data_IF_442917214587
#
_entry.id   IF_442917214587
#
_cell.length_a   1.000
_cell.length_b   1.000
_cell.length_c   1.000
_cell.angle_alpha   90.00
_cell.angle_beta   90.00
_cell.angle_gamma   90.00
#
_symmetry.space_group_name_H-M   'P 1'
#
loop_
_entity.id
_entity.type
_entity.pdbx_description
1 polymer ?
#
# COMPACT_ATOMS: atom_id res chain seq x y z
N UNK A 1 52.82 -2.20 18.21
CA UNK A 1 51.80 -1.50 17.96
C UNK A 1 51.16 -1.40 16.77
N UNK A 2 50.19 -2.20 16.47
CA UNK A 2 49.49 -2.30 15.05
C UNK A 2 47.87 -2.03 15.50
N UNK A 3 47.59 -1.61 16.35
CA UNK A 3 46.29 -1.45 16.72
C UNK A 3 45.48 0.29 16.13
N UNK A 4 46.68 0.86 15.46
CA UNK A 4 46.09 1.74 15.12
C UNK A 4 45.30 2.41 13.57
N UNK A 5 46.69 1.54 12.48
CA UNK A 5 46.24 1.78 11.27
C UNK A 5 44.68 1.05 10.70
N UNK A 6 44.26 -0.24 11.57
CA UNK A 6 42.77 -0.78 11.63
C UNK A 6 41.85 0.41 11.70
N UNK A 7 41.49 0.79 12.68
CA UNK A 7 40.63 2.03 13.22
C UNK A 7 40.50 3.43 12.43
N UNK A 8 41.73 3.58 11.50
CA UNK A 8 41.72 4.75 10.28
C UNK A 8 41.18 4.17 9.37
N UNK A 9 41.16 2.65 8.84
CA UNK A 9 40.28 2.13 7.62
C UNK A 9 39.30 2.31 7.75
N UNK A 10 38.54 1.57 9.44
CA UNK A 10 37.10 1.56 9.24
C UNK A 10 36.57 2.72 9.20
N UNK A 11 37.12 3.72 9.97
CA UNK A 11 36.56 4.97 9.70
C UNK A 11 36.60 5.57 8.64
N UNK A 12 37.47 5.77 7.83
CA UNK A 12 37.10 5.70 6.17
C UNK A 12 36.38 5.06 5.33
N UNK A 13 35.85 4.25 5.67
CA UNK A 13 34.54 2.89 5.27
C UNK A 13 33.56 3.37 5.92
N UNK A 14 33.42 3.99 6.96
CA UNK A 14 31.92 4.47 7.34
C UNK A 14 31.63 5.74 6.89
N UNK A 15 33.04 6.92 6.70
CA UNK A 15 32.78 8.10 6.11
C UNK A 15 32.39 8.06 4.76
N UNK A 16 32.91 7.09 4.06
CA UNK A 16 32.64 7.23 2.60
C UNK A 16 31.13 6.30 2.86
N UNK A 17 30.66 5.55 3.16
CA UNK A 17 29.19 5.08 3.20
C UNK A 17 28.12 5.71 3.63
N UNK A 18 28.61 6.80 4.53
CA UNK A 18 28.20 7.92 5.29
C UNK A 18 27.68 9.30 4.17
N UNK A 19 28.67 9.17 3.32
CA UNK A 19 28.78 10.36 2.24
C UNK A 19 28.07 9.78 1.07
N UNK A 20 27.84 8.55 0.52
CA UNK A 20 27.08 7.93 -0.38
C UNK A 20 25.82 7.68 0.07
N UNK A 21 25.26 7.47 0.91
CA UNK A 21 23.88 7.59 1.56
C UNK A 21 23.26 8.66 1.80
N UNK A 22 24.35 9.82 1.87
CA UNK A 22 23.86 11.42 2.01
C UNK A 22 23.59 12.04 0.83
N UNK A 23 24.30 11.49 -0.22
CA UNK A 23 24.06 11.61 -1.73
C UNK A 23 22.76 11.03 -2.28
N UNK A 24 23.13 9.68 -2.42
CA UNK A 24 21.51 9.25 -2.56
C UNK A 24 20.18 9.49 -2.30
N UNK A 25 20.33 10.68 -1.04
CA UNK A 25 19.36 11.25 -0.38
C UNK A 25 19.11 12.33 -1.08
N UNK A 26 19.91 13.43 -1.22
CA UNK A 26 19.95 14.50 -1.74
C UNK A 26 19.50 14.48 -3.39
N UNK A 27 19.56 13.50 -4.11
CA UNK A 27 19.12 13.19 -5.43
C UNK A 27 17.47 12.90 -5.60
N UNK A 28 17.15 12.00 -4.82
CA UNK A 28 15.72 11.66 -4.68
C UNK A 28 15.25 12.74 -3.94
N UNK A 29 15.61 14.16 -3.14
CA UNK A 29 14.51 15.65 -3.19
C UNK A 29 14.96 16.64 -3.99
N UNK A 30 16.03 16.14 -4.86
CA UNK A 30 15.51 17.06 -5.88
C UNK A 30 14.79 16.97 -7.51
N UNK A 31 14.35 16.02 -7.46
CA UNK A 31 13.50 15.05 -8.73
C UNK A 31 12.34 15.42 -8.21
N UNK A 32 12.03 14.87 -6.83
CA UNK A 32 10.66 15.81 -6.44
C UNK A 32 10.26 16.72 -7.18
N UNK A 33 11.14 17.73 -7.10
CA UNK A 33 11.20 19.50 -7.35
C UNK A 33 10.43 19.30 -9.10
N UNK A 34 11.53 18.78 -9.46
CA UNK A 34 11.73 18.65 -10.94
C UNK A 34 10.19 18.09 -11.80
N UNK A 35 9.60 16.66 -11.06
CA UNK A 35 8.82 16.33 -11.37
C UNK A 35 7.49 16.86 -10.75
N UNK A 36 6.95 18.05 -9.68
CA UNK A 36 6.24 18.98 -9.38
C UNK A 36 6.46 20.26 -10.06
N UNK A 37 7.45 20.65 -10.69
CA UNK A 37 7.59 21.52 -11.65
C UNK A 37 7.01 21.38 -13.15
N UNK A 38 7.46 20.15 -13.46
CA UNK A 38 7.00 19.57 -14.79
C UNK A 38 5.51 18.94 -14.75
N UNK A 39 4.98 18.67 -13.97
CA UNK A 39 3.41 18.10 -13.86
C UNK A 39 2.54 19.53 -13.36
N UNK A 40 3.10 20.70 -12.67
CA UNK A 40 2.38 21.81 -12.75
C UNK A 40 2.51 23.15 -14.25
N UNK A 41 3.64 22.83 -14.78
CA UNK A 41 3.11 23.32 -16.21
C UNK A 41 2.38 22.44 -17.31
N UNK A 42 2.52 21.32 -17.36
CA UNK A 42 1.68 19.99 -17.83
C UNK A 42 0.05 20.40 -17.00
N UNK A 43 -0.17 20.47 -16.05
CA UNK A 43 -1.27 20.68 -15.20
C UNK A 43 -1.96 22.36 -16.04
N UNK A 44 -0.93 22.93 -16.09
CA UNK A 44 -1.72 24.30 -17.04
C UNK A 44 -1.76 24.27 -18.52
N UNK A 45 -0.96 23.43 -19.54
CA UNK A 45 -1.24 23.13 -20.48
C UNK A 45 -2.84 22.17 -20.64
N UNK A 46 -2.93 21.25 -19.68
CA UNK A 46 -3.94 20.79 -19.82
C UNK A 46 -5.48 21.47 -19.36
N UNK A 47 -5.16 22.23 -18.58
CA UNK A 47 -6.56 23.41 -18.19
C UNK A 47 -6.44 24.52 -19.21
N UNK A 48 -5.36 24.63 -20.10
CA UNK A 48 -5.85 25.42 -20.99
C UNK A 48 -6.80 24.47 -22.15
N UNK A 49 -6.19 23.52 -22.71
CA UNK A 49 -7.33 22.41 -23.29
C UNK A 49 -8.31 22.64 -23.09
N UNK A 50 -9.05 21.53 -21.91
CA UNK A 50 -9.80 21.60 -20.85
C UNK A 50 -10.80 22.94 -21.42
N UNK A 51 -10.13 23.91 -21.13
CA UNK A 51 -10.86 25.80 -20.84
C UNK A 51 -11.05 25.69 -22.21
N UNK A 52 -10.25 25.40 -23.48
CA UNK A 52 -10.59 25.10 -24.81
C UNK A 52 -11.92 24.44 -25.51
N UNK A 53 -11.26 23.34 -24.44
CA UNK A 53 -12.87 22.33 -24.78
C UNK A 53 -14.59 22.38 -23.88
N UNK A 54 -13.86 22.83 -23.04
CA UNK A 54 -15.11 23.80 -22.45
C UNK A 54 -15.71 24.97 -23.24
N UNK A 55 -15.34 25.60 -23.84
CA UNK A 55 -15.36 26.50 -24.67
C UNK A 55 -15.73 26.37 -25.76
N UNK A 56 -15.55 25.17 -26.63
CA UNK A 56 -16.29 24.46 -27.64
C UNK A 56 -17.53 23.52 -27.44
N UNK A 57 -17.48 23.33 -26.28
CA UNK A 57 -18.85 22.55 -25.95
C UNK A 57 -19.56 24.01 -25.50
N UNK A 58 -19.45 24.67 -24.60
CA UNK A 58 -20.01 25.98 -24.55
C UNK A 58 -20.66 26.75 -25.62
N UNK A 59 -19.62 26.90 -26.74
CA UNK A 59 -19.99 27.26 -27.72
C UNK A 59 -21.00 26.66 -28.78
N UNK A 60 -20.95 25.37 -28.68
CA UNK A 60 -21.82 24.10 -28.67
C UNK A 60 -23.01 24.24 -28.08
N UNK A 61 -23.59 24.75 -27.00
CA UNK A 61 -24.48 24.54 -25.89
C UNK A 61 -24.91 25.80 -26.13
N UNK A 62 -24.23 26.95 -26.42
CA UNK A 62 -25.17 28.75 -26.26
C UNK A 62 -26.28 28.50 -27.39
N UNK A 63 -26.84 27.37 -27.99
CA UNK A 63 -27.90 27.21 -28.58
C UNK A 63 -29.25 27.04 -27.72
N UNK A 64 -28.98 26.42 -26.52
CA UNK A 64 -30.14 25.89 -25.16
C UNK A 64 -29.69 26.66 -23.97
N UNK A 65 -30.43 27.52 -23.62
CA UNK A 65 -30.55 28.40 -22.32
C UNK A 65 -29.99 28.54 -21.26
N UNK A 66 -30.04 29.79 -20.52
CA UNK A 66 -29.07 30.19 -19.64
C UNK A 66 -29.39 29.83 -17.79
N UNK A 67 -28.24 29.88 -17.34
CA UNK A 67 -28.25 30.18 -16.01
C UNK A 67 -28.03 29.32 -14.72
N UNK A 68 -26.93 29.28 -14.25
CA UNK A 68 -26.81 28.88 -12.87
C UNK A 68 -25.13 29.76 -12.59
N UNK A 69 -24.90 30.50 -11.88
CA UNK A 69 -23.28 31.24 -11.57
C UNK A 69 -23.27 30.03 -10.46
N UNK A 70 -21.85 29.56 -10.32
CA UNK A 70 -21.69 28.68 -9.47
C UNK A 70 -20.38 29.39 -8.49
N UNK A 71 -20.81 29.91 -7.35
CA UNK A 71 -19.98 30.40 -6.41
C UNK A 71 -18.36 30.14 -6.55
N UNK A 72 -17.50 30.38 -6.72
CA UNK A 72 -16.07 30.33 -6.47
C UNK A 72 -15.80 31.01 -5.49
N UNK A 73 -15.51 30.26 -4.56
CA UNK A 73 -14.56 30.88 -3.02
C UNK A 73 -12.94 31.14 -3.23
N UNK A 74 -12.91 31.84 -4.07
CA UNK A 74 -11.68 32.49 -4.22
C UNK A 74 -11.04 33.28 -2.78
N UNK A 75 -10.28 32.58 -2.00
CA UNK A 75 -9.58 33.17 -1.07
C UNK A 75 -7.71 32.26 -1.32
N UNK A 76 -7.05 33.10 -2.37
CA UNK A 76 -5.85 32.82 -3.18
C UNK A 76 -4.88 32.21 -2.65
N UNK A 77 -4.73 32.68 -0.68
CA UNK A 77 -3.37 32.45 0.06
C UNK A 77 -4.24 30.88 0.80
N UNK A 78 -5.16 30.57 0.54
CA UNK A 78 -5.99 29.62 2.15
C UNK A 78 -6.12 28.17 1.54
N UNK A 79 -5.95 27.91 0.67
CA UNK A 79 -6.66 26.44 -0.09
C UNK A 79 -5.68 25.57 0.91
N UNK A 80 -6.29 24.22 0.62
CA UNK A 80 -5.53 23.13 1.31
C UNK A 80 -4.44 22.94 0.93
N UNK A 81 -4.05 22.50 -0.39
CA UNK A 81 -2.70 22.68 -1.34
C UNK A 81 -1.64 23.55 -1.19
N UNK A 82 -1.81 25.04 -0.51
CA UNK A 82 -1.12 25.90 -0.25
C UNK A 82 -0.87 26.17 0.90
N UNK A 83 -1.71 25.33 1.99
CA UNK A 83 -1.55 25.31 3.24
C UNK A 83 -0.11 24.01 3.71
N UNK A 84 -0.43 22.88 2.91
CA UNK A 84 0.42 21.80 3.65
C UNK A 84 1.64 22.26 2.58
N UNK A 85 1.71 22.73 1.29
CA UNK A 85 3.08 22.59 1.08
C UNK A 85 3.93 24.15 1.22
N UNK A 86 3.23 25.31 1.54
CA UNK A 86 3.85 26.30 2.60
C UNK A 86 4.88 25.52 3.81
N UNK A 87 3.51 24.67 4.58
CA UNK A 87 4.33 23.87 5.58
C UNK A 87 5.74 23.01 5.45
N UNK A 88 5.09 22.31 4.32
CA UNK A 88 6.47 21.26 4.07
C UNK A 88 7.93 22.12 4.07
N UNK A 89 7.64 23.04 3.37
CA UNK A 89 8.96 23.83 2.66
C UNK A 89 9.71 24.27 3.95
N UNK A 90 8.72 25.15 5.14
CA UNK A 90 9.41 25.51 6.34
C UNK A 90 10.02 24.17 7.09
N UNK A 91 9.66 23.10 6.91
CA UNK A 91 10.27 22.17 7.60
C UNK A 91 11.40 21.67 6.99
N UNK A 92 11.43 21.40 5.27
CA UNK A 92 12.22 21.04 4.72
C UNK A 92 14.21 21.25 5.19
N UNK A 93 14.39 22.47 5.48
CA UNK A 93 15.69 22.43 5.70
C UNK A 93 15.97 22.37 6.97
N UNK A 94 15.28 21.16 7.84
CA UNK A 94 15.72 20.66 9.22
C UNK A 94 15.21 19.56 8.67
N UNK A 95 14.43 19.04 7.81
CA UNK A 95 14.56 17.63 7.63
C UNK A 95 14.75 16.40 8.45
N UNK A 96 16.12 15.82 8.16
CA UNK A 96 16.93 15.46 9.21
C UNK A 96 16.64 15.15 11.14
N UNK A 97 16.37 16.33 11.72
CA UNK A 97 16.00 16.38 13.28
C UNK A 97 14.68 16.73 13.25
N UNK A 98 13.78 16.40 12.50
CA UNK A 98 12.50 16.23 12.49
C UNK A 98 11.83 14.83 12.69
N UNK A 99 11.32 15.06 13.60
CA UNK A 99 10.41 13.60 14.31
C UNK A 99 9.39 13.30 13.28
N UNK A 100 9.13 11.91 13.03
CA UNK A 100 8.68 11.02 11.91
C UNK A 100 6.98 11.71 11.52
N UNK A 101 6.30 12.22 12.12
CA UNK A 101 5.31 12.94 12.03
C UNK A 101 5.58 13.88 11.25
N UNK A 102 6.52 14.99 11.46
CA UNK A 102 7.15 15.87 10.66
C UNK A 102 7.47 15.73 9.65
N UNK A 103 8.21 14.84 9.56
CA UNK A 103 8.67 14.75 8.18
C UNK A 103 7.69 13.80 7.46
N UNK A 104 6.15 13.15 8.01
CA UNK A 104 5.18 13.35 7.25
C UNK A 104 4.89 14.39 6.34
N UNK A 105 4.35 15.73 7.31
CA UNK A 105 4.48 16.85 6.41
C UNK A 105 5.31 17.55 5.89
N UNK A 106 6.40 17.04 5.55
CA UNK A 106 7.45 17.51 4.54
C UNK A 106 7.23 16.81 3.30
N UNK A 107 7.10 15.39 3.90
CA UNK A 107 7.29 14.40 2.38
C UNK A 107 6.10 14.33 1.43
N UNK A 108 4.88 14.41 2.22
CA UNK A 108 3.71 14.17 1.90
C UNK A 108 3.24 15.83 1.29
N UNK A 109 3.60 16.59 2.14
CA UNK A 109 2.92 18.22 1.39
C UNK A 109 4.28 19.01 0.29
N UNK A 110 5.17 18.31 0.39
CA UNK A 110 6.11 18.70 -0.87
C UNK A 110 5.19 17.65 -2.28
N UNK A 111 4.77 16.54 -2.18
CA UNK A 111 3.91 15.93 -3.03
C UNK A 111 3.07 16.35 -3.15
N UNK A 112 2.08 17.30 -2.60
CA UNK A 112 1.06 18.00 -3.00
C UNK A 112 -0.29 16.75 -2.21
N UNK A 113 0.27 15.74 -1.45
CA UNK A 113 -0.66 14.98 -0.64
C UNK A 113 -1.22 15.48 0.48
N UNK A 114 -2.64 15.11 0.48
CA UNK A 114 -3.32 15.13 1.99
C UNK A 114 -3.85 13.81 2.58
N UNK A 115 -2.80 13.61 3.60
CA UNK A 115 -3.28 12.18 4.20
C UNK A 115 -4.93 12.67 5.32
N UNK A 116 -5.62 12.52 5.21
CA UNK A 116 -6.58 12.45 6.39
C UNK A 116 -7.09 11.05 7.21
N UNK A 117 -6.00 10.05 6.71
CA UNK A 117 -6.28 8.69 7.82
C UNK A 117 -5.33 9.33 9.17
N UNK A 118 -4.47 10.33 8.72
CA UNK A 118 -4.04 10.81 10.29
C UNK A 118 -5.42 11.32 11.90
N UNK A 119 -4.97 10.56 12.94
CA UNK A 119 -6.15 11.15 13.93
C UNK A 119 -5.56 13.01 14.21
N UNK A 120 -5.99 13.28 15.09
CA UNK A 120 -5.98 14.79 15.58
C UNK A 120 -5.20 14.60 16.65
N UNK A 121 -4.16 15.14 17.09
CA UNK A 121 -3.31 16.43 16.11
C UNK A 121 -1.87 15.54 15.60
N UNK A 122 -1.64 14.31 14.66
CA UNK A 122 -0.50 13.75 14.13
C UNK A 122 -0.48 14.33 12.96
N UNK A 123 0.79 14.19 12.14
CA UNK A 123 1.05 14.70 11.26
C UNK A 123 0.65 15.89 10.60
N UNK A 124 -0.14 15.78 9.49
CA UNK A 124 -0.44 17.03 8.64
C UNK A 124 -2.08 17.55 9.16
N UNK A 125 -2.41 16.62 10.25
CA UNK A 125 -3.90 17.40 10.98
C UNK A 125 -3.33 18.57 11.91
N UNK A 126 -1.84 18.86 12.49
CA UNK A 126 -1.58 19.31 12.97
C UNK A 126 -1.14 20.82 12.45
N UNK A 127 -1.91 20.81 10.82
CA UNK A 127 -1.86 22.40 10.46
C UNK A 127 -3.50 23.42 10.34
N UNK A 128 -4.14 22.00 11.24
CA UNK A 128 -5.70 22.65 10.88
C UNK A 128 -6.10 22.51 12.70
N UNK A 129 -6.89 23.19 12.66
CA UNK A 129 -7.95 23.37 13.83
C UNK A 129 -8.76 22.04 13.15
N UNK A 130 -9.07 21.52 14.54
CA UNK A 130 -9.69 20.21 15.01
C UNK A 130 -11.03 20.05 13.98
N UNK A 131 -12.00 21.17 14.20
CA UNK A 131 -13.28 21.64 12.82
C UNK A 131 -12.80 21.50 11.45
N UNK A 132 -11.57 22.33 11.35
CA UNK A 132 -10.94 22.24 9.53
C UNK A 132 -10.89 20.61 9.31
N UNK A 133 -10.27 20.23 10.27
CA UNK A 133 -9.80 18.74 10.40
C UNK A 133 -10.55 17.84 9.79
N UNK A 134 -11.70 17.71 10.99
CA UNK A 134 -13.17 16.82 10.42
C UNK A 134 -13.93 17.65 9.48
N UNK A 135 -13.93 18.53 9.18
CA UNK A 135 -14.42 18.97 7.47
C UNK A 135 -13.48 18.24 6.27
N UNK A 136 -12.48 18.27 6.52
CA UNK A 136 -12.06 17.74 5.30
C UNK A 136 -11.55 16.45 5.24
N UNK A 137 -12.08 15.61 6.46
CA UNK A 137 -12.26 13.86 6.56
C UNK A 137 -13.56 13.70 5.77
N UNK A 138 -14.52 14.83 5.71
CA UNK A 138 -16.02 14.18 5.68
C UNK A 138 -15.95 14.84 4.03
N UNK A 139 -15.15 15.56 3.95
CA UNK A 139 -14.97 16.30 2.27
C UNK A 139 -14.76 15.03 1.35
N UNK A 140 -13.35 14.98 1.93
CA UNK A 140 -12.38 13.75 1.38
C UNK A 140 -12.63 12.42 2.06
N UNK A 141 -13.99 11.95 1.83
CA UNK A 141 -14.11 11.14 2.95
C UNK A 141 -13.83 9.68 2.40
N UNK A 142 -13.21 8.31 2.86
CA UNK A 142 -12.74 6.95 2.29
C UNK A 142 -13.89 6.67 1.74
N UNK A 143 -13.15 6.06 0.64
CA UNK A 143 -14.00 4.97 -0.65
C UNK A 143 -14.33 3.98 0.88
N UNK A 144 -15.52 4.09 1.45
CA UNK A 144 -16.29 2.74 1.73
C UNK A 144 -16.43 1.76 0.70
N UNK A 145 -15.89 0.64 1.31
CA UNK A 145 -16.42 -0.75 0.85
C UNK A 145 -17.32 -0.64 1.23
N UNK A 146 -18.62 -1.45 0.15
CA UNK A 146 -19.75 -2.02 0.39
C UNK A 146 -19.60 -3.24 1.05
N UNK A 147 -19.84 -3.99 2.30
CA UNK A 147 -18.95 -4.94 3.05
C UNK A 147 -20.55 -5.64 3.02
N UNK A 148 -21.94 -4.83 2.67
CA UNK A 148 -23.15 -5.25 3.12
C UNK A 148 -23.54 -6.49 2.07
N UNK A 149 -23.18 -6.89 1.17
CA UNK A 149 -22.89 -7.88 0.37
C UNK A 149 -22.12 -9.07 0.57
N UNK A 150 -21.38 -9.00 1.33
CA UNK A 150 -20.54 -10.49 1.59
C UNK A 150 -21.29 -10.34 3.13
N UNK A 151 -22.45 -10.77 3.56
CA UNK A 151 -23.55 -10.64 4.55
C UNK A 151 -23.58 -12.33 4.16
N UNK A 152 -23.53 -12.43 2.92
CA UNK A 152 -24.26 -14.25 2.46
C UNK A 152 -22.75 -14.74 2.54
N UNK A 153 -21.74 -14.21 2.54
CA UNK A 153 -20.58 -15.25 2.91
C UNK A 153 -20.31 -15.70 4.30
N UNK A 154 -20.64 -14.54 4.88
CA UNK A 154 -20.81 -15.30 6.37
C UNK A 154 -21.08 -16.51 6.46
N UNK A 155 -22.91 -16.77 6.59
CA UNK A 155 -23.61 -17.84 6.10
C UNK A 155 -22.78 -18.72 5.77
N UNK A 156 -22.23 -18.39 4.12
CA UNK A 156 -21.85 -19.69 4.19
C UNK A 156 -20.72 -20.30 4.91
N UNK A 157 -19.95 -19.47 5.07
CA UNK A 157 -18.70 -20.14 6.17
C UNK A 157 -18.29 -20.42 7.20
N UNK A 158 -19.85 -20.00 8.00
CA UNK A 158 -20.29 -20.59 8.94
C UNK A 158 -20.06 -22.18 9.28
N UNK A 159 -20.13 -22.84 8.50
CA UNK A 159 -20.39 -24.55 9.10
C UNK A 159 -18.69 -24.66 9.19
N UNK A 160 -17.71 -24.05 8.66
CA UNK A 160 -16.10 -24.03 8.36
C UNK A 160 -15.72 -23.35 10.38
N UNK A 161 -16.63 -22.77 10.45
CA UNK A 161 -16.27 -21.85 12.33
C UNK A 161 -16.85 -22.71 13.18
N UNK A 162 -17.97 -23.43 13.15
CA UNK A 162 -18.30 -24.36 13.91
C UNK A 162 -18.45 -25.28 14.06
N UNK A 163 -17.46 -25.94 13.30
CA UNK A 163 -16.37 -27.23 13.06
C UNK A 163 -15.46 -26.96 14.49
N UNK A 164 -14.89 -26.19 15.02
CA UNK A 164 -14.47 -26.28 16.03
C UNK A 164 -15.06 -25.89 17.16
N UNK A 165 -14.12 -27.14 18.11
CA UNK A 165 -14.71 -27.48 19.93
C UNK A 165 -13.58 -26.97 20.32
N UNK A 166 -13.81 -26.08 21.75
CA UNK A 166 -12.93 -25.76 22.33
C UNK A 166 -12.02 -27.30 23.23
N UNK A 167 -12.94 -27.84 23.35
CA UNK A 167 -12.91 -29.28 24.15
C UNK A 167 -12.32 -30.38 23.27
N UNK A 168 -11.82 -30.20 22.48
CA UNK A 168 -11.14 -31.05 20.86
C UNK A 168 -9.87 -30.51 21.18
N UNK A 169 -8.31 -31.89 20.63
CA UNK A 169 -7.47 -31.62 19.98
C UNK A 169 -7.05 -30.61 19.12
N UNK A 170 -6.18 -29.52 18.88
CA UNK A 170 -5.58 -29.07 17.63
C UNK A 170 -6.03 -29.70 16.29
N UNK A 171 -5.30 -31.03 16.27
CA UNK A 171 -5.49 -32.01 15.56
C UNK A 171 -7.07 -32.12 15.06
N UNK A 172 -7.63 -32.86 15.80
CA UNK A 172 -9.16 -32.93 15.49
C UNK A 172 -10.02 -32.11 15.20
N UNK A 173 -9.76 -30.68 15.25
CA UNK A 173 -10.40 -29.74 15.40
C UNK A 173 -9.68 -28.91 13.70
N UNK A 174 -8.46 -28.70 13.37
CA UNK A 174 -8.39 -28.07 12.03
C UNK A 174 -8.46 -29.56 11.22
N UNK A 175 -8.54 -31.06 11.20
CA UNK A 175 -9.03 -31.71 10.26
C UNK A 175 -10.63 -31.79 9.96
N UNK A 176 -11.31 -31.06 11.17
CA UNK A 176 -12.87 -30.66 10.93
C UNK A 176 -13.06 -29.34 9.78
N UNK A 177 -12.15 -28.54 10.50
CA UNK A 177 -12.55 -27.09 10.09
C UNK A 177 -12.09 -27.45 8.02
N UNK A 178 -10.83 -27.98 7.78
CA UNK A 178 -10.65 -28.44 6.84
C UNK A 178 -11.26 -28.81 6.03
N UNK A 179 -12.21 -30.05 6.26
CA UNK A 179 -13.12 -30.92 5.29
C UNK A 179 -14.67 -29.83 4.90
N UNK A 180 -14.80 -29.25 5.97
CA UNK A 180 -16.19 -28.29 6.27
C UNK A 180 -15.46 -27.55 4.68
N UNK A 181 -14.37 -26.81 5.05
CA UNK A 181 -13.62 -25.82 3.72
C UNK A 181 -13.27 -26.57 2.75
N UNK A 182 -13.64 -27.64 2.46
CA UNK A 182 -12.90 -28.60 1.18
C UNK A 182 -14.60 -29.17 0.90
N UNK A 183 -15.34 -29.17 1.21
CA UNK A 183 -16.75 -29.15 0.83
C UNK A 183 -17.33 -28.45 0.30
N UNK A 184 -16.92 -26.80 0.80
CA UNK A 184 -17.34 -25.45 -0.02
C UNK A 184 -16.67 -25.70 -0.68
N UNK A 185 -15.57 -25.45 -1.16
CA UNK A 185 -14.61 -25.60 -2.54
C UNK A 185 -14.95 -26.35 -3.49
N UNK A 186 -15.62 -27.38 -3.48
CA UNK A 186 -16.31 -27.78 -4.59
C UNK A 186 -17.15 -27.52 -4.94
N UNK A 187 -17.94 -26.75 -4.40
CA UNK A 187 -19.52 -26.33 -4.57
C UNK A 187 -19.38 -25.22 -4.96
N UNK A 188 -18.38 -24.03 -4.94
CA UNK A 188 -18.33 -22.42 -5.27
C UNK A 188 -16.74 -22.54 -6.34
N UNK A 189 -16.29 -23.40 -6.43
CA UNK A 189 -15.74 -23.24 -7.71
C UNK A 189 -15.12 -22.48 -8.67
N UNK A 190 -14.67 -21.22 -8.49
CA UNK A 190 -15.05 -20.57 -9.68
C UNK A 190 -14.84 -20.67 -11.78
N UNK A 191 -13.91 -21.69 -11.36
CA UNK A 191 -13.82 -22.72 -12.61
C UNK A 191 -15.45 -22.97 -13.51
N UNK A 192 -16.56 -23.70 -12.82
CA UNK A 192 -17.29 -24.08 -12.89
C UNK A 192 -18.61 -22.78 -12.55
N UNK A 193 -18.34 -21.23 -12.17
CA UNK A 193 -19.31 -20.30 -12.14
C UNK A 193 -18.43 -18.93 -11.50
N UNK A 194 -18.10 -18.29 -12.72
CA UNK A 194 -17.89 -16.73 -12.32
C UNK A 194 -18.46 -16.23 -11.12
N UNK A 195 -19.48 -16.43 -11.05
CA UNK A 195 -20.64 -15.32 -9.68
C UNK A 195 -20.09 -15.74 -8.79
N UNK A 196 -19.39 -16.92 -8.00
CA UNK A 196 -18.70 -16.93 -6.94
C UNK A 196 -17.66 -16.94 -6.80
N UNK A 197 -16.73 -15.77 -7.81
CA UNK A 197 -15.50 -15.92 -7.37
C UNK A 197 -14.94 -15.15 -6.15
N UNK A 198 -16.11 -14.25 -5.61
CA UNK A 198 -15.68 -13.69 -4.46
C UNK A 198 -15.73 -15.21 -3.24
N UNK A 199 -16.91 -15.70 -3.20
CA UNK A 199 -17.01 -16.62 -2.29
C UNK A 199 -15.67 -17.83 -2.30
N UNK A 200 -15.52 -18.28 -3.78
CA UNK A 200 -14.35 -19.13 -3.73
C UNK A 200 -12.91 -18.57 -3.57
N UNK A 201 -13.08 -17.14 -3.54
CA UNK A 201 -11.53 -16.26 -3.02
C UNK A 201 -12.13 -16.63 -1.27
N UNK A 202 -12.70 -15.95 -0.73
CA UNK A 202 -12.85 -16.70 0.32
C UNK A 202 -12.62 -17.24 1.50
N UNK A 203 -13.24 -18.67 0.54
CA UNK A 203 -13.00 -20.27 0.88
C UNK A 203 -11.45 -20.34 0.13
N UNK A 204 -10.77 -19.95 -0.65
CA UNK A 204 -9.41 -20.32 -0.54
C UNK A 204 -8.66 -19.21 0.94
N UNK A 205 -9.43 -18.28 0.60
CA UNK A 205 -8.49 -17.75 1.66
C UNK A 205 -8.62 -18.31 3.20
N UNK A 206 -9.93 -18.81 3.19
CA UNK A 206 -9.84 -19.70 4.68
C UNK A 206 -8.74 -20.78 4.85
N UNK A 207 -8.77 -21.82 3.81
CA UNK A 207 -8.26 -22.91 3.31
C UNK A 207 -6.85 -22.48 3.98
N UNK A 208 -6.15 -21.07 3.11
CA UNK A 208 -4.69 -21.21 3.08
C UNK A 208 -4.35 -20.63 4.70
N UNK A 209 -5.20 -19.66 5.32
CA UNK A 209 -5.00 -19.22 6.67
C UNK A 209 -5.01 -21.34 7.68
N UNK A 210 -5.80 -21.91 7.25
CA UNK A 210 -5.65 -23.65 8.05
C UNK A 210 -4.23 -24.31 7.52
N UNK A 211 -3.83 -24.08 6.48
CA UNK A 211 -2.83 -24.88 6.31
C UNK A 211 -1.50 -24.00 6.48
N UNK A 212 -1.23 -22.80 6.72
CA UNK A 212 -0.53 -21.87 7.74
C UNK A 212 -0.40 -22.52 8.67
N UNK A 213 -1.69 -22.45 9.61
CA UNK A 213 -1.74 -22.50 11.15
C UNK A 213 -1.37 -24.29 11.37
N UNK A 214 -1.15 -25.25 10.26
CA UNK A 214 -0.82 -26.37 10.26
C UNK A 214 0.73 -26.27 10.24
N UNK A 215 0.86 -25.84 9.10
CA UNK A 215 2.59 -26.33 8.50
C UNK A 215 3.15 -25.55 8.61
N UNK A 216 3.24 -23.82 9.07
CA UNK A 216 3.85 -23.11 9.29
C UNK A 216 3.66 -22.02 10.98
N UNK A 217 2.96 -22.96 11.52
CA UNK A 217 2.60 -22.45 13.05
C UNK A 217 3.74 -21.28 13.45
N UNK A 218 4.97 -21.04 13.28
CA UNK A 218 5.99 -20.49 13.80
C UNK A 218 5.53 -18.86 13.19
N UNK A 219 5.13 -18.94 12.11
CA UNK A 219 4.29 -17.33 11.87
C UNK A 219 3.16 -16.85 12.88
N UNK A 220 2.76 -17.68 13.89
CA UNK A 220 1.67 -17.21 15.21
C UNK A 220 2.20 -16.83 16.32
N UNK A 221 3.42 -17.58 16.25
CA UNK A 221 3.87 -17.41 17.55
C UNK A 221 5.02 -16.09 17.66
N UNK A 222 4.58 -15.31 18.52
CA UNK A 222 5.58 -13.96 18.82
C UNK A 222 7.02 -14.60 19.25
N UNK A 223 6.80 -15.59 19.94
CA UNK A 223 8.34 -15.85 20.42
C UNK A 223 9.15 -16.09 19.18
N UNK A 224 9.07 -16.59 18.04
CA UNK A 224 9.53 -16.62 16.55
C UNK A 224 9.71 -15.57 16.00
N UNK A 225 11.27 -15.24 15.81
CA UNK A 225 11.14 -14.09 15.28
C UNK A 225 11.40 -14.19 13.40
N UNK A 226 10.09 -13.85 12.84
CA UNK A 226 9.61 -14.04 11.43
C UNK A 226 9.91 -13.08 10.53
N UNK A 227 10.91 -13.13 9.76
CA UNK A 227 10.93 -11.70 8.75
C UNK A 227 9.91 -11.76 7.78
N UNK A 228 10.03 -10.49 7.51
CA UNK A 228 9.00 -9.75 6.38
C UNK A 228 8.75 -10.82 5.25
N UNK A 229 9.37 -11.23 4.89
CA UNK A 229 9.56 -12.50 3.49
C UNK A 229 8.92 -13.17 4.20
N UNK A 230 9.16 -14.13 5.53
CA UNK A 230 8.26 -15.34 5.75
C UNK A 230 7.01 -15.03 5.46
N UNK A 231 6.07 -13.57 6.20
CA UNK A 231 5.06 -13.56 5.74
C UNK A 231 4.36 -13.28 4.21
N UNK A 232 5.52 -12.61 3.29
CA UNK A 232 5.44 -12.18 2.05
C UNK A 232 5.15 -13.39 1.53
N UNK A 233 5.94 -14.86 1.32
CA UNK A 233 6.41 -15.47 0.82
C UNK A 233 5.34 -16.81 1.22
N UNK A 234 4.60 -17.03 2.73
CA UNK A 234 3.92 -17.83 2.94
C UNK A 234 2.01 -17.60 3.09
N UNK A 235 2.39 -16.57 3.83
CA UNK A 235 0.61 -15.79 3.89
C UNK A 235 0.54 -14.75 2.54
N UNK A 236 0.97 -13.99 2.49
CA UNK A 236 0.18 -12.77 1.74
C UNK A 236 0.89 -12.96 0.03
N UNK A 237 1.72 -13.57 -0.89
CA UNK A 237 2.13 -14.09 -1.74
C UNK A 237 0.77 -15.28 -2.36
N UNK A 238 0.25 -16.21 -1.94
CA UNK A 238 -0.60 -16.62 -2.02
C UNK A 238 -2.10 -16.21 -2.22
N UNK A 239 -2.24 -15.15 -1.57
CA UNK A 239 -3.48 -15.03 -1.19
C UNK A 239 -3.59 -13.67 -2.53
N UNK A 240 -2.73 -12.96 -2.56
CA UNK A 240 -2.81 -11.64 -3.76
C UNK A 240 -2.81 -12.66 -5.08
N UNK A 241 -1.84 -13.39 -5.07
CA UNK A 241 -1.74 -14.10 -6.52
C UNK A 241 -3.42 -14.28 -6.68
N UNK A 242 -3.58 -15.55 -5.90
CA UNK A 242 -5.23 -15.70 -6.29
C UNK A 242 -6.08 -14.70 -6.14
N UNK A 243 -6.11 -13.74 -5.71
CA UNK A 243 -6.83 -12.67 -5.50
C UNK A 243 -6.93 -12.12 -7.12
N UNK A 244 -5.88 -11.90 -8.20
CA UNK A 244 -5.34 -11.37 -9.36
C UNK A 244 -5.52 -12.16 -10.07
N UNK A 245 -6.02 -13.34 -9.61
CA UNK A 245 -5.95 -14.68 -10.49
C UNK A 245 -7.33 -14.07 -11.68
N UNK A 246 -6.84 -14.36 -12.90
CA UNK A 246 -7.82 -14.18 -14.28
C UNK A 246 -8.13 -12.48 -14.51
N UNK A 247 -7.41 -11.46 -14.04
CA UNK A 247 -7.86 -10.09 -14.11
C UNK A 247 -7.05 -9.59 -14.76
N UNK A 248 -5.95 -10.18 -15.99
CA UNK A 248 -5.53 -9.84 -16.80
C UNK A 248 -4.29 -8.75 -15.94
N UNK A 249 -4.11 -8.72 -14.89
CA UNK A 249 -3.01 -7.80 -14.24
C UNK A 249 -1.91 -9.05 -13.70
N UNK A 250 -0.96 -8.20 -13.94
CA UNK A 250 0.06 -9.33 -13.49
C UNK A 250 0.66 -8.83 -12.36
N UNK A 251 1.42 -9.49 -11.44
CA UNK A 251 2.15 -9.47 -9.78
C UNK A 251 3.22 -9.39 -10.23
N UNK A 252 4.38 -8.65 -9.90
CA UNK A 252 5.63 -8.52 -9.74
C UNK A 252 6.19 -8.06 -8.73
N UNK A 253 6.65 -9.14 -7.71
CA UNK A 253 7.61 -9.35 -6.58
C UNK A 253 8.43 -8.79 -6.17
N UNK A 254 9.23 -8.21 -5.10
CA UNK A 254 10.79 -8.14 -5.26
C UNK A 254 10.94 -7.01 -4.77
N UNK A 255 12.35 -6.06 -5.01
CA UNK A 255 12.69 -5.32 -5.37
C UNK A 255 12.33 -4.15 -6.58
N UNK A 256 11.07 -4.22 -7.03
CA UNK A 256 10.80 -3.68 -7.93
C UNK A 256 10.74 -1.94 -8.20
N UNK A 257 10.85 -1.34 -9.28
CA UNK A 257 10.67 -0.23 -9.89
C UNK A 257 9.69 0.60 -10.54
N UNK A 258 9.12 1.52 -9.83
CA UNK A 258 7.61 1.54 -10.72
C UNK A 258 8.20 2.41 -11.92
N UNK A 259 7.51 1.84 -13.10
CA UNK A 259 7.86 2.32 -14.30
C UNK A 259 7.52 4.34 -14.16
N UNK A 260 8.87 4.55 -14.77
CA UNK A 260 8.24 6.12 -14.76
C UNK A 260 8.46 6.54 -16.22
N UNK A 261 7.61 7.74 -16.63
CA UNK A 261 7.79 8.05 -17.81
C UNK A 261 8.71 9.29 -18.53
N UNK A 262 10.20 8.47 -18.77
CA UNK A 262 11.25 8.96 -19.25
C UNK A 262 12.08 10.37 -19.11
N UNK A 263 11.97 10.79 -17.80
CA UNK A 263 12.41 11.77 -17.25
C UNK A 263 13.25 11.48 -16.32
N UNK A 264 14.48 11.43 -15.99
CA UNK A 264 15.78 11.03 -15.01
C UNK A 264 16.00 9.31 -14.55
N UNK A 265 17.41 9.09 -15.58
CA UNK A 265 17.07 7.63 -15.22
C UNK A 265 17.57 6.92 -13.98
N UNK A 266 17.69 7.67 -12.82
CA UNK A 266 18.14 6.78 -11.45
C UNK A 266 17.42 6.83 -10.33
N UNK A 267 15.96 7.34 -10.35
CA UNK A 267 15.44 7.84 -9.15
C UNK A 267 14.38 6.75 -9.55
N UNK A 268 14.32 5.67 -9.32
CA UNK A 268 12.75 4.94 -9.21
C UNK A 268 12.39 4.62 -8.04
N UNK A 269 11.00 4.76 -7.82
CA UNK A 269 10.39 4.52 -6.40
C UNK A 269 10.92 2.77 -6.30
N UNK A 270 11.24 2.34 -5.20
CA UNK A 270 11.23 0.69 -5.34
C UNK A 270 9.74 0.52 -4.61
N UNK A 271 9.55 -0.65 -4.91
CA UNK A 271 8.27 -1.30 -4.22
C UNK A 271 8.49 -2.75 -4.08
N UNK A 272 7.47 -3.42 -3.24
CA UNK A 272 7.89 -4.64 -3.15
C UNK A 272 6.84 -5.07 -3.63
N UNK A 273 5.63 -5.03 -3.99
CA UNK A 273 5.02 -5.44 -5.33
C UNK A 273 4.71 -4.71 -6.11
N UNK A 274 4.71 -4.52 -7.39
CA UNK A 274 3.50 -3.97 -8.41
C UNK A 274 2.47 -4.53 -9.07
N UNK A 275 1.38 -4.37 -9.10
CA UNK A 275 0.08 -4.76 -9.72
C UNK A 275 0.75 -4.10 -10.90
N UNK A 276 0.78 -4.80 -12.10
CA UNK A 276 0.62 -4.00 -13.58
C UNK A 276 -0.34 -4.59 -14.44
N UNK A 277 -0.94 -3.69 -15.37
CA UNK A 277 -1.40 -3.85 -16.83
C UNK A 277 -0.67 -3.71 -17.66
N UNK A 278 -0.47 -5.21 -18.63
CA UNK A 278 0.05 -5.41 -19.63
C UNK A 278 -0.53 -4.93 -20.99
N UNK A 279 0.14 -3.78 -21.71
CA UNK A 279 -0.75 -3.26 -22.79
C UNK A 279 0.39 -3.35 -24.49
N UNK A 280 -0.05 -4.45 -25.14
CA UNK A 280 0.77 -5.02 -26.79
C UNK A 280 0.91 -3.27 -27.28
N UNK A 281 1.72 -2.54 -27.21
CA UNK A 281 2.25 -1.14 -28.23
C UNK A 281 2.85 -1.83 -29.04
N UNK A 282 2.54 -2.01 -30.56
CA UNK A 282 3.02 -2.37 -31.51
C UNK A 282 3.99 -3.79 -31.82
N UNK A 283 5.00 -3.72 -30.58
CA UNK A 283 5.52 -5.09 -30.59
C UNK A 283 6.10 -5.30 -29.47
N UNK A 284 6.04 -4.13 -28.58
CA UNK A 284 6.57 -4.19 -26.83
C UNK A 284 5.37 -4.32 -26.29
N UNK A 285 5.61 -5.02 -24.78
CA UNK A 285 4.81 -5.05 -23.78
C UNK A 285 5.20 -3.55 -23.09
N UNK A 286 4.15 -2.58 -23.57
CA UNK A 286 4.09 -1.67 -22.28
C UNK A 286 3.63 -2.10 -21.27
N UNK A 287 4.12 -1.62 -19.77
CA UNK A 287 3.39 -2.34 -18.37
C UNK A 287 3.34 -1.03 -18.17
N UNK A 288 1.84 -0.66 -17.40
CA UNK A 288 1.83 0.52 -16.76
C UNK A 288 1.15 -0.21 -15.55
N UNK A 289 1.59 0.45 -14.22
CA UNK A 289 1.41 0.38 -12.87
C UNK A 289 -0.29 0.80 -12.02
N UNK A 290 -0.89 -0.18 -11.85
CA UNK A 290 -2.12 -0.07 -11.54
C UNK A 290 -2.74 0.15 -9.88
N UNK A 291 -1.76 -0.10 -9.51
CA UNK A 291 -1.31 -0.37 -7.59
C UNK A 291 0.00 -0.68 -7.09
N UNK A 292 0.24 -0.66 -6.10
CA UNK A 292 1.38 -0.51 -5.41
C UNK A 292 1.12 -1.73 -3.80
N UNK A 293 2.03 -2.86 -3.38
CA UNK A 293 1.80 -2.92 -2.08
C UNK A 293 3.32 -2.89 -1.57
N UNK A 294 3.42 -2.05 -0.40
CA UNK A 294 4.84 -2.47 0.77
C UNK A 294 3.90 -3.56 1.80
N UNK A 295 5.21 -4.27 2.26
CA UNK A 295 5.43 -5.33 3.06
C UNK A 295 6.34 -4.02 4.44
N UNK A 296 6.17 -5.15 5.33
CA UNK A 296 6.64 -4.44 6.92
C UNK A 296 6.52 -5.77 7.72
N UNK A 297 7.63 -5.73 8.24
CA UNK A 297 7.70 -6.46 9.53
C UNK A 297 6.69 -6.18 10.62
N UNK A 298 6.17 -7.34 10.97
CA UNK A 298 4.92 -7.57 11.86
C UNK A 298 5.00 -6.70 13.31
N UNK A 299 6.30 -6.04 13.52
CA UNK A 299 7.00 -5.29 14.62
C UNK A 299 8.08 -4.32 14.42
N UNK A 300 7.77 -3.71 13.12
CA UNK A 300 8.40 -2.72 12.32
C UNK A 300 8.36 -1.34 13.13
N UNK A 301 7.19 -1.24 14.35
CA UNK A 301 7.51 -0.33 15.07
C UNK A 301 6.54 1.15 14.27
N UNK A 302 5.92 1.85 15.09
CA UNK A 302 4.98 2.81 14.32
C UNK A 302 5.86 3.75 13.65
N UNK A 303 7.46 4.19 13.92
CA UNK A 303 7.82 5.21 12.47
C UNK A 303 8.08 4.16 11.32
N UNK A 304 8.26 3.49 10.92
CA UNK A 304 8.51 2.76 9.85
C UNK A 304 7.44 2.45 9.43
N UNK A 305 6.25 2.03 10.26
CA UNK A 305 5.04 1.88 9.87
C UNK A 305 4.43 3.11 8.88
N UNK A 306 4.33 4.00 9.80
CA UNK A 306 3.62 5.50 9.27
C UNK A 306 4.71 6.00 8.29
N UNK A 307 6.43 5.58 7.50
CA UNK A 307 7.26 6.08 7.04
C UNK A 307 7.08 5.50 5.21
N UNK A 308 6.38 4.09 5.37
CA UNK A 308 5.88 3.35 4.38
C UNK A 308 4.19 3.84 3.87
N UNK A 309 3.74 4.17 4.85
CA UNK A 309 2.20 4.85 4.50
C UNK A 309 2.49 6.21 3.42
N UNK A 310 3.63 7.18 4.03
CA UNK A 310 3.93 8.15 3.61
C UNK A 310 4.71 7.75 1.66
N UNK A 311 5.32 6.28 1.77
CA UNK A 311 6.24 5.99 0.52
C UNK A 311 5.25 5.52 -0.36
N UNK A 312 3.78 4.77 0.12
CA UNK A 312 3.10 4.24 -0.51
C UNK A 312 2.19 5.22 -1.59
N UNK A 313 1.52 6.54 -0.61
CA UNK A 313 0.70 7.64 -0.99
C UNK A 313 1.34 8.30 -2.36
N UNK A 314 2.75 8.61 -1.99
CA UNK A 314 3.73 9.12 -3.27
C UNK A 314 3.66 8.20 -3.92
N UNK A 315 4.23 6.84 -3.90
CA UNK A 315 3.70 6.03 -4.91
C UNK A 315 2.53 6.45 -5.79
N UNK A 316 1.32 5.94 -5.24
CA UNK A 316 0.09 6.01 -5.87
C UNK A 316 -0.20 7.18 -6.74
N UNK A 317 0.66 8.41 -6.55
CA UNK A 317 0.56 9.69 -6.72
C UNK A 317 1.21 9.71 -8.22
N UNK A 318 2.86 8.95 -8.22
CA UNK A 318 3.26 8.55 -9.31
C UNK A 318 2.46 7.73 -10.69
N UNK A 319 1.57 6.76 -10.50
CA UNK A 319 1.10 6.15 -11.17
C UNK A 319 -0.23 6.85 -11.41
N UNK A 320 -1.06 7.79 -10.82
CA UNK A 320 -1.92 8.64 -11.29
C UNK A 320 -1.41 9.62 -12.51
N UNK A 321 -0.26 10.35 -11.86
CA UNK A 321 0.29 11.03 -12.86
C UNK A 321 0.82 10.51 -14.06
N UNK A 322 1.57 8.94 -14.69
CA UNK A 322 1.22 8.81 -15.13
C UNK A 322 0.60 8.44 -16.39
N UNK A 323 -0.79 8.19 -15.32
CA UNK A 323 -1.68 7.80 -16.26
C UNK A 323 -2.26 9.18 -17.11
N UNK A 324 -1.94 9.97 -16.04
CA UNK A 324 -2.68 11.66 -16.83
C UNK A 324 -1.67 12.13 -18.09
N UNK A 325 -0.39 11.86 -17.39
CA UNK A 325 0.32 12.21 -19.31
C UNK A 325 0.62 10.87 -20.28
N UNK A 326 -0.13 9.72 -20.10
CA UNK A 326 -0.16 9.08 -20.82
C UNK A 326 -1.72 9.53 -21.73
N UNK A 327 -2.42 10.60 -21.22
CA UNK A 327 -4.30 11.09 -21.49
C UNK A 327 -4.91 10.06 -21.20
N UNK A 328 -4.67 9.08 -20.16
CA UNK A 328 -6.11 8.44 -19.36
C UNK A 328 -6.47 9.08 -18.47
N UNK A 329 -7.82 8.50 -17.99
CA UNK A 329 -8.41 9.16 -17.00
C UNK A 329 -8.55 8.04 -15.78
N UNK A 330 -7.33 8.08 -15.11
CA UNK A 330 -6.77 7.46 -13.69
C UNK A 330 -6.91 8.12 -12.63
N UNK A 331 -8.08 8.72 -11.94
CA UNK A 331 -7.72 9.70 -10.61
C UNK A 331 -7.80 9.30 -9.57
N UNK A 332 -8.11 8.01 -9.42
CA UNK A 332 -7.58 6.93 -7.52
C UNK A 332 -6.56 5.34 -7.95
N UNK A 333 -5.96 5.43 -7.29
CA UNK A 333 -5.43 4.22 -6.89
C UNK A 333 -5.29 3.86 -5.31
N UNK A 334 -5.66 2.68 -5.60
CA UNK A 334 -5.84 1.71 -4.73
C UNK A 334 -4.25 0.41 -4.13
N UNK A 335 -4.10 0.92 -3.21
CA UNK A 335 -2.55 0.24 -2.52
C UNK A 335 -2.62 -0.60 -1.39
N UNK A 336 -1.50 -1.55 -0.61
CA UNK A 336 -1.92 -2.36 0.11
C UNK A 336 -0.62 -1.87 0.95
N UNK A 337 -0.69 -1.92 2.55
CA UNK A 337 0.49 -1.90 3.37
C UNK A 337 0.36 -3.30 4.38
N UNK A 338 0.89 -4.17 3.56
CA UNK A 338 0.85 -5.18 4.58
C UNK A 338 2.39 -5.52 5.84
N UNK A 339 1.60 -5.88 7.18
CA UNK A 339 2.80 -5.68 8.36
C UNK A 339 2.19 -7.26 8.82
N UNK A 340 3.01 -8.28 9.22
CA UNK A 340 2.98 -9.45 9.56
C UNK A 340 1.43 -10.28 9.00
N UNK A 341 0.60 -10.01 9.59
CA UNK A 341 -0.59 -10.59 9.26
C UNK A 341 -1.94 -9.15 9.19
N UNK A 342 -1.32 -7.94 9.61
CA UNK A 342 -2.40 -7.29 8.87
C UNK A 342 -2.37 -6.87 7.72
N UNK A 343 -3.45 -6.20 7.73
CA UNK A 343 -3.48 -5.40 6.11
C UNK A 343 -3.81 -3.73 6.34
N UNK A 344 -3.60 -3.03 5.64
CA UNK A 344 -3.94 -1.67 5.19
C UNK A 344 -4.56 -1.24 3.80
N UNK A 345 -5.70 -1.20 3.73
CA UNK A 345 -6.20 -0.48 2.40
C UNK A 345 -5.94 0.95 2.37
N UNK A 346 -5.19 1.43 1.62
CA UNK A 346 -4.76 3.10 1.29
C UNK A 346 -5.26 3.46 -0.19
N UNK A 347 -6.28 4.23 -0.10
CA UNK A 347 -6.81 5.08 -1.55
C UNK A 347 -6.11 6.23 -1.60
N UNK A 348 -5.62 6.52 -2.86
CA UNK A 348 -5.19 8.09 -3.22
C UNK A 348 -5.61 8.31 -3.88
N UNK A 349 -6.48 9.88 -3.89
CA UNK A 349 -7.69 10.63 -5.07
C UNK A 349 -6.75 11.58 -5.67
N UNK A 350 -6.92 12.05 -6.72
CA UNK A 350 -6.45 13.36 -7.31
C UNK A 350 -8.21 13.87 -7.43
N UNK A 351 -8.34 15.20 -6.38
CA UNK A 351 -9.29 15.61 -6.42
C UNK A 351 -9.63 17.11 -7.05
N UNK A 352 -8.29 17.54 -7.20
CA UNK A 352 -8.57 18.71 -7.55
C UNK A 352 -6.99 19.20 -8.35
N UNK A 353 -6.78 19.92 -9.24
CA UNK A 353 -5.58 20.47 -9.88
C UNK A 353 -4.29 20.15 -8.93
N UNK A 354 -3.32 19.47 -8.62
CA UNK A 354 -2.51 19.65 -7.81
C UNK A 354 -2.49 19.50 -6.44
N UNK A 355 -4.05 18.25 -5.74
CA UNK A 355 -4.23 17.96 -5.01
C UNK A 355 -4.92 16.64 -4.65
N UNK A 356 -3.90 15.92 -3.67
CA UNK A 356 -4.28 13.85 -3.93
C UNK A 356 -4.13 13.58 -2.74
N UNK A 357 -5.69 13.48 -2.38
CA UNK A 357 -5.92 13.31 -0.54
C UNK A 357 -5.74 12.03 -0.68
N UNK A 358 -5.26 11.72 0.11
CA UNK A 358 -4.76 10.26 0.58
C UNK A 358 -5.02 9.51 2.17
N UNK A 359 -6.05 8.05 2.02
CA UNK A 359 -6.96 7.83 3.21
C UNK A 359 -6.39 6.70 3.30
N UNK A 360 -6.91 6.20 4.87
CA UNK A 360 -6.73 4.70 4.91
C UNK A 360 -8.34 4.36 4.64
N UNK A 361 -8.51 3.92 4.26
CA UNK A 361 -9.98 3.20 3.84
C UNK A 361 -10.31 2.09 4.77
N UNK A 362 -9.54 0.92 5.16
CA UNK A 362 -9.96 -0.30 6.20
C UNK A 362 -8.18 -0.55 7.07
N UNK A 363 -8.95 -0.96 8.23
CA UNK A 363 -7.74 -1.39 9.08
C UNK A 363 -8.04 -2.64 9.47
N UNK A 364 -7.64 -3.83 9.13
CA UNK A 364 -7.44 -5.15 9.82
C UNK A 364 -6.23 -5.26 10.85
N UNK A 365 -6.03 -5.28 11.87
CA UNK A 365 -4.73 -4.59 13.32
C UNK A 365 -4.28 -6.13 12.94
N UNK A 366 -5.34 -7.58 13.24
CA UNK A 366 -4.34 -8.59 13.23
C UNK A 366 -5.33 -9.80 13.12
N UNK A 367 -4.91 -10.41 12.32
CA UNK A 367 -5.41 -12.11 12.38
C UNK A 367 -5.83 -12.75 13.50
N UNK A 368 -4.33 -12.26 14.24
CA UNK A 368 -4.18 -13.46 15.72
C UNK A 368 -5.47 -13.53 16.80
N UNK A 369 -6.11 -11.89 17.02
CA UNK A 369 -7.05 -11.39 17.78
C UNK A 369 -7.72 -13.07 18.28
N UNK A 370 -8.17 -13.76 17.27
CA UNK A 370 -9.48 -14.34 17.19
C UNK A 370 -8.45 -16.10 17.60
N UNK A 371 -7.31 -16.12 17.36
CA UNK A 371 -6.50 -17.43 17.62
C UNK A 371 -5.39 -17.24 18.50
N UNK A 372 -5.91 -18.04 19.79
CA UNK A 372 -5.32 -18.05 20.56
C UNK A 372 -5.03 -19.92 20.48
N UNK A 373 -4.15 -20.19 19.94
CA UNK A 373 -3.33 -21.52 19.77
C UNK A 373 -3.48 -21.80 21.74
N UNK A 374 -4.21 -23.10 21.83
CA UNK A 374 -4.13 -23.29 23.11
C UNK A 374 -2.31 -24.06 23.05
N UNK A 375 -1.78 -23.02 24.75
CA UNK A 375 -0.18 -23.52 24.51
C UNK A 375 -0.11 -24.45 25.16
N UNK A 376 0.11 -25.65 24.32
CA UNK A 376 1.06 -27.23 24.78
C UNK A 376 1.99 -26.49 25.36
N UNK A 377 1.87 -27.14 26.53
CA UNK A 377 3.21 -27.24 27.37
C UNK A 377 4.27 -28.10 26.96
N UNK A 378 4.43 -28.79 25.71
CA UNK A 378 5.28 -29.70 25.08
C UNK A 378 5.84 -29.58 23.51
N UNK A 379 6.08 -28.39 23.41
CA UNK A 379 6.79 -28.31 22.28
C UNK A 379 8.43 -28.49 22.49
N UNK A 380 8.76 -29.64 22.57
CA UNK A 380 10.10 -30.38 22.54
C UNK A 380 10.17 -30.06 20.61
N UNK A 381 11.40 -29.40 20.86
CA UNK A 381 12.19 -29.06 19.66
C UNK A 381 12.56 -30.33 19.25
N UNK A 382 11.85 -31.20 17.45
CA UNK A 382 12.30 -32.40 17.27
C UNK A 382 13.93 -32.42 17.48
N UNK A 383 14.51 -33.13 17.43
CA UNK A 383 15.98 -33.40 17.32
C UNK A 383 16.52 -33.43 16.52
N UNK A 384 17.14 -32.76 15.94
CA UNK A 384 17.82 -32.80 14.68
C UNK A 384 18.07 -34.02 14.00
N UNK A 385 17.68 -34.39 12.87
CA UNK A 385 17.66 -35.84 11.70
C UNK A 385 19.32 -36.16 11.75
N UNK A 386 19.62 -37.49 12.55
CA UNK A 386 20.45 -38.13 12.70
C UNK A 386 21.29 -38.28 11.43
N UNK A 387 21.04 -38.07 10.04
CA UNK A 387 21.82 -38.75 8.75
C UNK A 387 21.34 -38.10 7.85
N UNK A 388 21.96 -36.58 7.53
CA UNK A 388 21.83 -35.36 6.93
C UNK A 388 23.56 -35.20 6.41
N UNK A 389 24.45 -35.47 6.84
CA UNK A 389 26.31 -35.59 6.68
C UNK A 389 26.88 -36.73 6.92
N UNK A 390 26.58 -38.55 5.95
CA UNK A 390 27.33 -39.18 5.67
C UNK A 390 28.29 -38.78 4.62
N UNK A 391 29.69 -38.34 5.05
CA UNK A 391 30.59 -38.12 4.11
C UNK A 391 30.82 -39.21 3.26
N UNK A 392 30.95 -38.93 1.96
CA UNK A 392 31.36 -40.27 1.02
C UNK A 392 32.43 -40.23 1.59
N UNK A 393 33.33 -41.53 1.85
CA UNK A 393 34.53 -42.31 2.10
C UNK A 393 34.46 -42.79 0.85
#
# INVERSE_FOLDING_TARGET
>A
MPNNENNQLEQLEEDAQDSIRRGVIYDRQFVAYQFEYNSKLRSLDMKEQLVELNNDVARSALDSAPGSEQQNIEKEDNSVATVIKRKALEYREKYHSLEINEKGVVSLGLNSILDVSFNFPDCQSKLFTNQEWLELRKQYRPVGYNTTEYGRIRSILQPVFQAYRQNKTFDNNWVKMYKEAKKLEKHYDPVFSPKHADIAFCIFFVMQVLSIIRYNPGLFDTAIDSSEWDFVVKFWGPITERLFQDSELRLKWGDTNLTLNDTVSETALKVDLRVANDKMKQRYNAEHDVAVLEAAEENAGNAKFIFDRFKISIENKVIIDNYLLDGALLSSVNSLQVSGLGIHFLNTTLEEPGLYPSELTEKQESIRGTWSPPRSNKSRIPPPPKNLWKSRT
#
